data_IF_471832877195
#
_entry.id   IF_471832877195
#
_cell.length_a   1.000
_cell.length_b   1.000
_cell.length_c   1.000
_cell.angle_alpha   90.00
_cell.angle_beta   90.00
_cell.angle_gamma   90.00
#
_symmetry.space_group_name_H-M   'P 1'
#
loop_
_entity.id
_entity.type
_entity.pdbx_description
1 polymer ?
#
# COMPACT_ATOMS: atom_id res chain seq x y z
N UNK A 1 -36.44 13.83 -1.36
CA UNK A 1 -37.47 13.97 -0.32
C UNK A 1 -37.51 13.48 1.14
N UNK A 2 -38.30 13.35 1.90
CA UNK A 2 -38.45 13.01 3.45
C UNK A 2 -38.85 11.63 3.44
N UNK A 3 -39.63 11.11 2.54
CA UNK A 3 -40.43 10.10 2.32
C UNK A 3 -39.78 8.71 1.45
N UNK A 4 -39.42 7.75 1.86
CA UNK A 4 -39.04 6.24 0.97
C UNK A 4 -40.39 5.81 0.72
N UNK A 5 -40.64 5.42 -0.83
CA UNK A 5 -41.87 4.35 -1.79
C UNK A 5 -41.15 3.51 -1.99
N UNK A 6 -41.34 1.99 -1.87
CA UNK A 6 -41.08 0.97 -2.17
C UNK A 6 -41.86 0.92 -3.98
N UNK A 7 -41.10 0.97 -4.73
CA UNK A 7 -41.67 0.91 -5.98
C UNK A 7 -41.20 -1.00 -6.99
N UNK A 8 -42.04 -1.29 -7.23
CA UNK A 8 -41.22 -2.50 -7.77
C UNK A 8 -40.58 -2.43 -9.32
N UNK A 9 -41.02 -1.14 -10.00
CA UNK A 9 -40.15 -1.03 -11.33
C UNK A 9 -39.48 0.16 -11.46
N UNK A 10 -38.58 0.80 -11.91
CA UNK A 10 -37.82 1.84 -12.37
C UNK A 10 -37.73 1.90 -13.69
N UNK A 11 -38.08 3.35 -14.18
CA UNK A 11 -37.91 3.50 -15.47
C UNK A 11 -36.52 3.95 -16.37
N UNK A 12 -36.51 4.27 -17.51
CA UNK A 12 -35.72 5.38 -17.67
C UNK A 12 -35.64 6.63 -17.60
N UNK A 13 -34.65 7.16 -16.87
CA UNK A 13 -34.91 8.77 -16.44
C UNK A 13 -35.02 8.61 -14.94
N UNK A 14 -35.56 7.55 -14.52
CA UNK A 14 -35.45 7.61 -13.00
C UNK A 14 -34.46 7.12 -12.01
N UNK A 15 -34.54 7.92 -10.88
CA UNK A 15 -33.70 7.40 -10.05
C UNK A 15 -34.00 6.88 -8.82
N UNK A 16 -33.56 5.88 -8.71
CA UNK A 16 -34.02 5.54 -7.43
C UNK A 16 -32.77 4.78 -6.42
N UNK A 17 -33.55 4.06 -5.51
CA UNK A 17 -32.14 3.46 -4.26
C UNK A 17 -32.43 2.50 -3.71
N UNK A 18 -31.47 1.40 -4.15
CA UNK A 18 -30.97 -0.17 -4.01
C UNK A 18 -30.33 -0.66 -2.79
N UNK A 19 -30.74 -1.44 -2.20
CA UNK A 19 -30.05 -1.77 -0.81
C UNK A 19 -29.46 -3.73 -0.70
N UNK A 20 -28.81 -3.59 0.17
CA UNK A 20 -28.28 -5.13 0.24
C UNK A 20 -27.47 -5.70 -1.16
N UNK A 21 -26.78 -4.63 -1.76
CA UNK A 21 -25.93 -5.30 -3.16
C UNK A 21 -25.19 -5.04 -2.19
N UNK A 22 -23.67 -5.93 -1.90
CA UNK A 22 -22.50 -6.27 -1.93
C UNK A 22 -21.62 -5.49 -2.95
N UNK A 23 -21.72 -5.98 -3.87
CA UNK A 23 -21.14 -5.99 -4.98
C UNK A 23 -21.22 -4.99 -6.14
N UNK A 24 -21.61 -3.52 -5.54
CA UNK A 24 -22.09 -2.93 -6.19
C UNK A 24 -21.29 -1.28 -5.69
N UNK A 25 -20.06 -0.86 -6.90
CA UNK A 25 -19.27 0.07 -6.80
C UNK A 25 -20.02 1.58 -7.39
N UNK A 26 -19.41 2.81 -7.18
CA UNK A 26 -19.75 3.78 -7.84
C UNK A 26 -19.15 3.78 -9.26
N UNK A 27 -19.94 3.85 -10.26
CA UNK A 27 -19.65 4.05 -11.63
C UNK A 27 -20.16 2.33 -12.33
N UNK A 28 -20.58 1.56 -11.68
CA UNK A 28 -20.82 0.35 -12.13
C UNK A 28 -22.65 0.52 -12.79
N UNK A 29 -22.43 -0.46 -13.94
CA UNK A 29 -23.95 -0.21 -14.62
C UNK A 29 -24.55 -1.45 -14.23
N UNK A 30 -25.61 -1.18 -14.06
CA UNK A 30 -27.14 -2.75 -13.93
C UNK A 30 -27.75 -2.41 -15.20
N UNK A 31 -27.72 -3.57 -15.24
CA UNK A 31 -29.05 -4.33 -16.41
C UNK A 31 -29.78 -5.56 -16.13
N UNK A 32 -30.73 -5.51 -16.70
CA UNK A 32 -31.82 -6.39 -16.31
C UNK A 32 -31.56 -7.38 -17.12
N UNK A 33 -31.32 -7.42 -18.63
CA UNK A 33 -30.43 -8.43 -19.75
C UNK A 33 -28.84 -8.67 -19.65
N UNK A 34 -28.82 -9.63 -19.30
CA UNK A 34 -27.27 -9.98 -19.85
C UNK A 34 -26.70 -10.87 -20.46
N UNK A 35 -27.40 -9.81 -22.08
CA UNK A 35 -27.02 -10.44 -23.54
C UNK A 35 -27.32 -9.01 -23.97
N UNK A 36 -27.97 -7.87 -23.18
CA UNK A 36 -28.45 -6.82 -23.67
C UNK A 36 -26.32 -6.16 -23.40
N UNK A 37 -26.09 -5.38 -24.93
CA UNK A 37 -25.27 -4.65 -24.92
C UNK A 37 -24.68 -4.05 -23.82
N UNK A 38 -23.60 -3.86 -23.41
CA UNK A 38 -22.68 -3.36 -22.26
C UNK A 38 -22.16 -1.92 -22.70
N UNK A 39 -23.30 -0.91 -21.90
CA UNK A 39 -23.32 0.59 -22.23
C UNK A 39 -22.31 1.23 -21.12
N UNK A 40 -21.20 0.77 -20.97
CA UNK A 40 -19.68 1.29 -20.51
C UNK A 40 -19.51 3.03 -20.32
N UNK A 41 -20.18 3.61 -19.15
CA UNK A 41 -20.02 5.24 -19.02
C UNK A 41 -18.93 5.58 -19.42
N UNK A 42 -18.32 6.42 -19.83
CA UNK A 42 -16.93 7.21 -19.68
C UNK A 42 -16.73 7.26 -17.96
N UNK A 43 -15.41 6.88 -17.42
CA UNK A 43 -15.53 7.02 -15.83
C UNK A 43 -15.52 8.10 -15.79
N UNK A 44 -15.38 8.88 -14.63
CA UNK A 44 -15.69 10.06 -13.95
C UNK A 44 -14.30 10.30 -13.67
N UNK A 45 -13.23 11.06 -13.57
CA UNK A 45 -12.19 11.42 -13.33
C UNK A 45 -12.23 12.50 -11.98
N UNK A 46 -11.91 11.45 -10.39
CA UNK A 46 -11.40 12.28 -9.85
C UNK A 46 -10.60 12.69 -8.85
N UNK A 47 -10.49 13.67 -8.37
CA UNK A 47 -9.21 14.86 -7.96
C UNK A 47 -8.54 13.39 -6.99
N UNK A 48 -7.39 13.70 -7.27
CA UNK A 48 -6.44 12.79 -6.10
C UNK A 48 -6.51 13.45 -4.66
N UNK A 49 -6.60 12.63 -3.80
CA UNK A 49 -6.61 13.12 -2.26
C UNK A 49 -4.91 13.77 -2.13
N UNK A 50 -5.14 14.75 -1.59
CA UNK A 50 -3.42 15.35 -1.22
C UNK A 50 -3.24 15.30 0.45
N UNK A 51 -4.34 15.52 1.32
CA UNK A 51 -4.38 15.84 2.64
C UNK A 51 -4.40 14.47 3.35
N UNK A 52 -3.38 14.27 4.21
CA UNK A 52 -3.04 13.45 4.92
C UNK A 52 -2.87 13.22 6.20
N UNK A 53 -3.56 12.41 7.58
CA UNK A 53 -3.73 12.13 8.82
C UNK A 53 -3.47 11.02 9.05
N UNK A 54 -2.79 10.58 9.92
CA UNK A 54 -2.12 9.47 10.52
C UNK A 54 -3.48 8.92 11.73
N UNK A 55 -4.19 7.87 11.57
CA UNK A 55 -4.93 7.45 12.84
C UNK A 55 -4.73 6.40 13.55
N UNK A 56 -4.98 6.28 15.18
CA UNK A 56 -4.62 5.57 15.99
C UNK A 56 -6.13 5.37 17.07
N UNK A 57 -6.52 4.08 17.30
CA UNK A 57 -7.30 3.58 18.38
C UNK A 57 -7.43 4.47 19.16
N UNK A 58 -8.76 5.01 19.73
CA UNK A 58 -8.91 5.33 21.46
C UNK A 58 -8.97 4.20 22.26
N UNK A 59 -9.89 3.05 22.08
CA UNK A 59 -9.57 1.82 22.57
C UNK A 59 -8.92 0.98 22.03
N UNK A 60 -8.64 0.00 22.86
CA UNK A 60 -7.81 -1.16 22.90
C UNK A 60 -8.67 -2.32 21.68
N UNK A 61 -8.92 -3.14 20.77
CA UNK A 61 -9.53 -4.00 20.17
C UNK A 61 -10.27 -3.14 18.94
N UNK A 62 -10.27 -1.87 18.99
CA UNK A 62 -11.13 -1.12 17.63
C UNK A 62 -10.72 -1.33 16.52
N UNK A 63 -9.77 -2.08 15.80
CA UNK A 63 -8.49 -1.80 14.91
C UNK A 63 -9.71 -2.69 14.34
N UNK A 64 -9.88 -3.46 14.34
CA UNK A 64 -11.25 -3.90 13.14
C UNK A 64 -12.45 -3.20 12.51
N UNK A 65 -12.76 -2.50 13.90
CA UNK A 65 -14.36 -1.71 13.57
C UNK A 65 -13.74 -0.39 12.78
N UNK A 66 -12.53 -0.06 13.04
CA UNK A 66 -12.50 0.92 12.28
C UNK A 66 -11.74 0.98 10.51
N UNK A 67 -11.16 -0.53 10.29
CA UNK A 67 -10.90 -0.73 9.53
C UNK A 67 -12.28 -1.34 8.68
N UNK A 68 -13.08 -1.71 9.36
CA UNK A 68 -14.51 -1.59 8.39
C UNK A 68 -15.31 -0.46 8.28
N UNK A 69 -14.63 0.97 8.87
CA UNK A 69 -15.84 1.95 8.58
C UNK A 69 -14.88 2.70 7.77
N UNK A 70 -13.32 2.53 7.74
CA UNK A 70 -12.66 3.16 6.67
C UNK A 70 -12.96 2.63 5.43
N UNK A 71 -13.19 1.35 5.11
CA UNK A 71 -13.54 0.54 3.82
C UNK A 71 -14.88 1.10 3.50
N UNK A 72 -16.12 1.03 4.35
CA UNK A 72 -17.63 1.49 3.94
C UNK A 72 -17.30 3.20 3.38
N UNK A 73 -16.35 4.17 4.19
CA UNK A 73 -16.31 5.55 3.71
C UNK A 73 -15.54 5.53 2.51
N UNK A 74 -14.29 4.84 2.44
CA UNK A 74 -14.14 4.51 0.85
C UNK A 74 -14.84 4.19 -0.68
N UNK A 75 -15.45 3.26 -0.01
CA UNK A 75 -16.76 3.15 -1.21
C UNK A 75 -17.94 4.30 -1.08
N UNK A 76 -18.04 5.06 0.05
CA UNK A 76 -19.15 6.12 -0.34
C UNK A 76 -18.53 7.22 -0.71
N UNK A 77 -16.86 7.42 -0.74
CA UNK A 77 -16.36 8.80 -1.85
C UNK A 77 -14.96 8.29 -1.81
N UNK A 78 -15.05 8.29 -3.33
CA UNK A 78 -14.00 7.41 -4.07
C UNK A 78 -12.88 8.78 -4.08
N UNK A 79 -13.10 9.74 -3.34
CA UNK A 79 -11.81 10.73 -3.12
C UNK A 79 -11.32 10.62 -1.51
N UNK A 80 -11.81 9.55 -1.14
CA UNK A 80 -11.34 9.42 0.24
C UNK A 80 -10.23 7.85 0.37
N UNK A 81 -9.38 7.84 0.51
CA UNK A 81 -8.31 6.67 0.55
C UNK A 81 -8.12 6.42 1.92
N UNK A 82 -7.60 5.07 2.11
CA UNK A 82 -6.17 4.88 3.37
C UNK A 82 -5.81 3.59 3.03
N UNK A 83 -4.55 3.77 3.85
CA UNK A 83 -3.61 2.50 4.01
C UNK A 83 -2.80 2.57 5.03
N UNK A 84 -1.93 1.29 5.12
CA UNK A 84 -1.41 1.24 6.63
C UNK A 84 0.13 1.48 5.56
N UNK A 85 1.09 2.58 5.80
CA UNK A 85 2.13 2.83 5.71
C UNK A 85 3.27 1.27 6.14
N UNK A 86 4.12 1.03 5.16
CA UNK A 86 4.85 -0.20 5.48
C UNK A 86 5.95 -0.17 6.28
N UNK A 87 6.36 0.99 6.37
CA UNK A 87 7.92 1.35 6.89
C UNK A 87 7.21 2.26 8.60
N UNK A 88 6.35 2.65 8.48
CA UNK A 88 6.05 3.51 9.32
C UNK A 88 4.75 2.83 10.38
N UNK A 89 4.09 1.55 10.11
CA UNK A 89 3.66 1.44 10.53
C UNK A 89 1.71 1.84 10.71
N UNK A 90 1.92 3.20 10.29
CA UNK A 90 0.60 3.65 10.52
C UNK A 90 -0.43 3.42 9.37
N UNK A 91 -1.96 3.77 10.32
CA UNK A 91 -2.99 3.92 9.18
C UNK A 91 -2.89 5.45 9.16
N UNK A 92 -2.89 5.61 7.57
CA UNK A 92 -2.87 6.85 7.10
C UNK A 92 -4.43 6.88 6.31
N UNK A 93 -5.21 7.78 6.64
CA UNK A 93 -6.20 8.21 5.74
C UNK A 93 -5.99 9.68 4.97
N UNK A 94 -6.56 9.67 3.73
CA UNK A 94 -6.35 10.66 2.89
C UNK A 94 -7.67 11.13 2.10
N UNK A 95 -7.30 12.48 2.00
CA UNK A 95 -9.01 13.34 1.25
C UNK A 95 -8.30 14.57 0.71
N UNK A 96 -9.12 15.36 -0.03
CA UNK A 96 -9.02 16.68 -0.50
C UNK A 96 -8.71 17.40 0.18
N UNK A 97 -9.05 17.33 1.88
CA UNK A 97 -8.12 18.77 2.54
C UNK A 97 -8.70 18.80 3.87
N UNK A 98 -8.38 19.63 4.76
CA UNK A 98 -8.58 19.05 6.26
C UNK A 98 -10.11 18.68 6.34
N UNK A 99 -10.99 19.77 5.94
CA UNK A 99 -12.50 19.88 5.83
C UNK A 99 -12.70 18.62 5.79
N UNK A 100 -12.44 18.12 4.40
CA UNK A 100 -13.02 16.72 4.26
C UNK A 100 -12.48 15.78 5.34
N UNK A 101 -11.70 15.37 5.67
CA UNK A 101 -11.24 14.37 6.24
C UNK A 101 -11.82 14.53 7.94
N UNK A 102 -12.49 15.74 8.58
CA UNK A 102 -13.01 15.91 9.70
C UNK A 102 -14.41 15.32 9.16
N UNK A 103 -14.86 16.04 8.07
CA UNK A 103 -16.23 15.16 7.99
C UNK A 103 -16.10 13.85 8.13
N UNK A 104 -15.23 13.03 7.59
CA UNK A 104 -15.25 11.38 7.46
C UNK A 104 -14.99 11.12 8.82
N UNK A 105 -14.26 11.46 9.56
CA UNK A 105 -14.37 11.51 11.19
C UNK A 105 -15.40 11.41 11.73
N UNK A 106 -16.12 12.51 11.65
CA UNK A 106 -17.35 12.71 12.53
C UNK A 106 -18.06 11.99 11.87
N UNK A 107 -18.43 11.37 10.79
CA UNK A 107 -19.07 10.24 10.41
C UNK A 107 -18.44 8.85 11.47
N UNK A 108 -17.49 8.61 11.42
CA UNK A 108 -17.06 7.54 12.00
C UNK A 108 -17.56 7.74 13.84
N UNK A 109 -17.33 8.93 14.17
CA UNK A 109 -17.96 8.97 15.56
C UNK A 109 -19.08 8.96 15.58
N UNK A 110 -20.26 9.19 15.02
CA UNK A 110 -21.32 8.80 14.75
C UNK A 110 -21.52 6.97 14.73
N UNK A 111 -20.79 6.81 14.20
CA UNK A 111 -20.97 5.28 13.90
C UNK A 111 -20.25 4.41 15.26
N UNK A 112 -20.27 4.96 16.10
CA UNK A 112 -19.54 4.69 17.27
C UNK A 112 -17.98 4.21 17.48
N UNK A 113 -17.42 4.71 16.32
CA UNK A 113 -15.83 4.59 16.45
C UNK A 113 -15.02 6.01 16.20
N UNK A 114 -14.18 5.28 17.53
CA UNK A 114 -13.56 7.06 17.94
C UNK A 114 -11.83 6.55 17.62
N UNK A 115 -11.07 7.84 16.65
CA UNK A 115 -9.72 7.75 16.55
C UNK A 115 -9.29 8.86 17.19
N UNK A 116 -7.65 8.87 17.49
CA UNK A 116 -7.19 10.20 17.58
C UNK A 116 -6.45 10.28 16.42
N UNK A 117 -5.99 11.40 15.76
CA UNK A 117 -5.26 11.86 14.76
C UNK A 117 -4.38 12.73 15.18
N UNK A 118 -3.14 12.47 14.03
CA UNK A 118 -2.20 13.39 13.93
C UNK A 118 -1.07 13.19 12.48
N UNK A 119 -0.61 14.24 12.32
CA UNK A 119 0.08 14.14 10.91
C UNK A 119 1.20 13.01 10.96
N UNK A 120 1.07 12.15 9.68
CA UNK A 120 1.57 10.86 9.37
C UNK A 120 3.54 11.52 9.58
N UNK A 121 3.59 10.25 9.97
CA UNK A 121 5.32 9.93 10.16
C UNK A 121 5.83 9.91 8.61
N UNK A 122 6.94 10.72 8.59
CA UNK A 122 7.62 11.11 7.19
C UNK A 122 8.38 9.48 6.57
N UNK A 123 8.44 8.71 5.96
CA UNK A 123 9.09 7.29 5.98
C UNK A 123 10.42 7.56 4.82
N UNK A 124 11.42 8.16 5.96
CA UNK A 124 12.94 8.41 5.40
C UNK A 124 13.59 7.01 4.95
N UNK A 125 14.15 7.19 3.65
CA UNK A 125 14.80 5.83 2.88
C UNK A 125 16.26 6.72 3.26
N UNK A 126 17.60 5.56 3.82
CA UNK A 126 18.66 5.68 3.73
C UNK A 126 19.37 5.29 2.74
N UNK A 127 20.42 5.64 2.28
CA UNK A 127 21.50 5.87 0.78
C UNK A 127 22.78 5.72 1.07
N UNK A 128 23.57 5.48 0.52
CA UNK A 128 24.76 5.11 1.14
C UNK A 128 25.72 6.36 0.41
N UNK A 129 26.10 7.41 0.20
CA UNK A 129 27.09 8.40 0.06
C UNK A 129 28.69 7.98 -0.01
N UNK A 130 28.93 7.19 0.35
CA UNK A 130 30.82 6.64 0.11
C UNK A 130 30.40 5.18 -0.26
N UNK A 131 31.84 4.75 -1.06
CA UNK A 131 32.33 3.52 -1.11
C UNK A 131 32.19 2.58 0.38
N UNK A 132 31.97 1.62 0.75
CA UNK A 132 32.30 0.81 1.72
C UNK A 132 32.42 -0.76 1.27
N UNK A 133 33.03 -1.18 2.50
CA UNK A 133 33.75 -3.17 2.21
C UNK A 133 33.01 -3.08 3.09
N UNK A 134 32.01 -4.86 3.18
CA UNK A 134 32.04 -5.48 4.56
C UNK A 134 32.05 -7.39 4.24
N UNK A 135 32.35 -7.79 5.21
CA UNK A 135 32.84 -8.91 5.51
C UNK A 135 32.31 -9.84 7.07
N UNK A 136 31.45 -10.69 6.22
CA UNK A 136 30.85 -11.56 7.30
C UNK A 136 31.07 -13.29 6.95
N UNK A 137 31.72 -13.87 8.10
CA UNK A 137 31.75 -15.25 7.99
C UNK A 137 30.78 -15.86 9.01
N UNK A 138 29.65 -16.78 8.76
CA UNK A 138 28.88 -17.48 9.46
C UNK A 138 29.47 -18.74 9.70
N UNK A 139 29.93 -19.32 10.69
CA UNK A 139 29.97 -20.73 11.09
C UNK A 139 30.04 -20.87 12.59
N UNK A 140 28.58 -22.25 11.98
CA UNK A 140 27.97 -22.68 13.33
C UNK A 140 27.93 -24.39 13.29
N UNK A 141 28.54 -24.99 14.41
CA UNK A 141 28.09 -26.14 14.58
C UNK A 141 28.06 -26.71 15.54
N UNK A 142 26.70 -26.99 16.01
CA UNK A 142 25.77 -27.41 16.98
C UNK A 142 25.41 -29.06 16.75
N UNK A 143 26.22 -30.18 16.97
CA UNK A 143 26.18 -31.80 16.71
C UNK A 143 25.56 -31.89 15.08
N UNK A 144 26.00 -32.68 14.63
CA UNK A 144 26.17 -33.17 12.91
C UNK A 144 26.56 -32.37 11.97
N UNK A 145 25.65 -31.91 10.65
CA UNK A 145 26.16 -31.11 9.41
C UNK A 145 26.06 -29.71 10.00
N UNK A 146 27.47 -28.89 10.32
CA UNK A 146 28.12 -27.55 9.87
C UNK A 146 27.36 -26.82 9.05
N UNK A 147 27.11 -25.45 9.72
CA UNK A 147 26.30 -24.60 8.68
C UNK A 147 28.21 -23.41 8.47
N UNK A 148 28.09 -22.98 7.13
CA UNK A 148 29.60 -22.39 6.92
C UNK A 148 28.89 -21.13 5.59
N UNK A 149 29.49 -20.31 5.83
CA UNK A 149 28.99 -19.08 4.81
C UNK A 149 29.89 -18.45 4.91
N UNK A 150 30.58 -18.11 4.00
CA UNK A 150 31.90 -16.29 4.39
C UNK A 150 31.34 -15.62 2.54
N UNK A 151 31.07 -14.13 3.22
CA UNK A 151 30.94 -13.01 1.86
C UNK A 151 31.72 -11.93 2.38
N UNK A 152 32.17 -11.65 1.43
CA UNK A 152 32.77 -10.11 0.96
C UNK A 152 32.19 -9.21 0.35
N UNK A 153 31.53 -8.61 0.68
CA UNK A 153 30.60 -7.10 0.02
C UNK A 153 31.28 -6.29 0.01
N UNK A 154 31.08 -5.60 -1.14
CA UNK A 154 31.77 -3.66 -1.32
C UNK A 154 30.20 -3.11 -2.21
N UNK A 155 29.92 -2.48 -1.43
CA UNK A 155 28.64 -1.19 -1.32
C UNK A 155 29.09 -0.13 -2.24
N UNK A 156 28.55 0.49 -3.07
CA UNK A 156 29.08 2.04 -3.80
C UNK A 156 27.79 2.51 -3.98
N UNK A 157 27.71 4.37 -3.78
CA UNK A 157 26.43 5.02 -4.56
C UNK A 157 26.54 4.32 -5.83
N UNK A 158 25.14 3.94 -5.93
CA UNK A 158 24.59 4.27 -8.14
C UNK A 158 24.83 5.22 -8.61
N UNK A 159 25.50 4.87 -9.70
CA UNK A 159 25.74 6.20 -10.76
C UNK A 159 24.85 6.77 -11.36
N UNK A 160 24.13 8.25 -11.19
CA UNK A 160 22.76 8.88 -11.96
C UNK A 160 23.14 8.13 -13.30
N UNK A 161 23.70 8.04 -14.01
CA UNK A 161 23.54 7.44 -15.93
C UNK A 161 23.01 5.78 -15.79
N UNK A 162 23.40 5.16 -14.62
CA UNK A 162 22.99 3.39 -14.62
C UNK A 162 21.61 3.67 -14.81
N UNK A 163 21.19 2.40 -15.77
CA UNK A 163 19.73 1.84 -15.88
C UNK A 163 19.69 1.98 -14.59
N UNK A 164 19.71 0.87 -13.43
CA UNK A 164 19.32 1.08 -12.57
C UNK A 164 18.93 2.39 -11.61
N UNK A 165 19.50 2.98 -11.74
CA UNK A 165 18.90 4.52 -11.32
C UNK A 165 17.49 4.63 -10.59
N UNK A 166 16.59 4.96 -9.61
CA UNK A 166 15.50 5.24 -9.53
C UNK A 166 15.03 6.60 -10.59
N UNK A 167 15.95 7.82 -10.73
CA UNK A 167 15.67 8.44 -11.64
C UNK A 167 15.59 8.01 -13.29
N UNK A 168 15.54 7.25 -13.14
CA UNK A 168 15.57 6.37 -15.02
C UNK A 168 14.51 5.38 -14.56
N UNK A 169 13.65 5.41 -13.54
CA UNK A 169 12.87 4.19 -13.72
C UNK A 169 13.29 2.75 -12.90
N UNK A 170 14.65 2.76 -12.45
CA UNK A 170 14.92 1.61 -12.30
C UNK A 170 14.89 1.29 -10.43
N UNK A 171 15.49 -0.18 -9.84
CA UNK A 171 14.95 -0.51 -9.08
C UNK A 171 15.93 0.31 -7.64
N UNK A 172 16.91 0.80 -8.38
CA UNK A 172 17.82 1.77 -7.38
C UNK A 172 18.86 0.86 -6.59
N UNK A 173 19.23 -0.54 -6.81
CA UNK A 173 19.89 -1.31 -6.89
C UNK A 173 20.91 -2.05 -8.49
N UNK A 174 21.72 -2.29 -8.16
CA UNK A 174 22.55 -3.11 -9.23
C UNK A 174 23.30 -4.23 -8.58
N UNK A 175 23.39 -5.24 -8.97
CA UNK A 175 24.26 -6.21 -8.21
C UNK A 175 25.48 -6.86 -9.21
N UNK A 176 26.39 -6.52 -9.13
CA UNK A 176 27.80 -7.19 -9.52
C UNK A 176 28.57 -8.30 -8.52
N UNK A 177 28.54 -9.28 -9.66
CA UNK A 177 29.11 -10.39 -9.17
C UNK A 177 30.67 -10.54 -9.54
N UNK A 178 31.77 -10.36 -8.41
CA UNK A 178 33.18 -10.11 -9.12
C UNK A 178 34.04 -11.27 -8.50
N UNK A 179 33.10 -11.77 -8.27
CA UNK A 179 33.41 -13.61 -7.72
C UNK A 179 34.28 -14.29 -8.74
N UNK A 180 35.74 -14.14 -8.49
CA UNK A 180 36.70 -14.77 -8.93
C UNK A 180 37.23 -16.59 -8.88
N UNK A 181 37.44 -17.16 -9.63
CA UNK A 181 38.10 -18.26 -9.37
C UNK A 181 37.10 -19.79 -8.92
N UNK A 182 35.99 -19.37 -9.01
CA UNK A 182 34.82 -20.42 -8.72
C UNK A 182 34.87 -20.47 -7.06
N UNK A 183 35.26 -19.00 -6.10
CA UNK A 183 35.22 -19.00 -4.43
C UNK A 183 34.01 -19.10 -4.27
N UNK A 184 32.83 -18.65 -4.57
CA UNK A 184 31.77 -18.58 -4.34
C UNK A 184 31.29 -20.20 -5.25
N UNK A 185 30.19 -21.18 -5.04
CA UNK A 185 29.21 -21.78 -6.63
C UNK A 185 28.10 -20.82 -6.49
N UNK A 186 28.26 -21.12 -8.22
CA UNK A 186 27.09 -20.32 -8.24
C UNK A 186 25.56 -19.97 -8.24
N UNK A 187 25.16 -21.31 -7.87
CA UNK A 187 24.05 -21.64 -7.09
C UNK A 187 23.75 -20.97 -5.68
N UNK A 188 24.88 -20.23 -5.07
CA UNK A 188 24.50 -19.22 -3.99
C UNK A 188 24.78 -18.18 -3.92
N UNK A 189 24.89 -17.76 -5.20
CA UNK A 189 25.10 -16.11 -5.32
C UNK A 189 23.27 -15.45 -5.56
N UNK A 190 21.89 -16.08 -6.15
CA UNK A 190 20.80 -15.61 -5.52
C UNK A 190 20.44 -15.79 -4.18
N UNK A 191 20.92 -16.04 -3.62
CA UNK A 191 20.79 -16.60 -1.94
C UNK A 191 21.90 -14.93 -1.06
N UNK A 192 22.57 -14.80 -1.79
CA UNK A 192 23.35 -13.41 -1.62
C UNK A 192 22.60 -11.92 -1.90
N UNK A 193 22.04 -12.06 -3.09
CA UNK A 193 21.23 -10.96 -3.91
C UNK A 193 19.82 -11.06 -2.85
N UNK A 194 19.46 -12.53 -2.66
CA UNK A 194 18.10 -12.21 -1.61
C UNK A 194 18.26 -11.68 -0.32
N UNK A 195 19.54 -11.82 -0.16
CA UNK A 195 20.04 -11.47 1.61
C UNK A 195 19.93 -10.00 1.61
N UNK A 196 20.48 -9.42 0.53
CA UNK A 196 20.29 -7.93 0.13
C UNK A 196 19.46 -6.97 -0.06
N UNK A 197 18.33 -7.55 -0.63
CA UNK A 197 16.66 -7.45 -0.89
C UNK A 197 16.09 -7.74 0.19
N UNK A 198 15.86 -8.33 0.96
CA UNK A 198 15.40 -8.57 2.23
C UNK A 198 16.31 -7.26 3.39
N UNK A 199 17.33 -7.14 3.47
CA UNK A 199 17.77 -6.04 4.48
C UNK A 199 16.98 -4.84 3.58
N UNK A 200 17.09 -4.44 2.24
CA UNK A 200 16.53 -3.11 1.86
C UNK A 200 15.01 -2.78 1.99
N UNK A 201 14.38 -4.16 2.48
CA UNK A 201 12.85 -4.21 3.26
C UNK A 201 12.73 -4.14 4.07
N UNK A 202 13.60 -3.51 5.36
CA UNK A 202 13.58 -3.44 6.33
C UNK A 202 13.66 -2.08 7.12
#
# INVERSE_FOLDING_TARGET
GKEHREVNEVIAGDIAAVAKIEDLHTGDVMRDDAKAPVLVPQPVTYPTPMYGLAITPKARGDEQKISAQLQKLAEEDPTFKWATDKQTHEVVINGLGELHLRLALERMKNRGVQVDTKPPKIAYRETIQIKAEGHHRHKKQTGGAGQFGEVFLRVEPLPEDSPAHKSKGGEGLEIVNEVFGGAIPGQFIPAVEKGIHDLMEQ
#
